data_IF_445028088678
#
_entry.id   IF_445028088678
#
_cell.length_a   1.000
_cell.length_b   1.000
_cell.length_c   1.000
_cell.angle_alpha   90.00
_cell.angle_beta   90.00
_cell.angle_gamma   90.00
#
_symmetry.space_group_name_H-M   'P 1'
#
loop_
_entity.id
_entity.type
_entity.pdbx_description
1 polymer ?
#
# COMPACT_ATOMS: atom_id res chain seq x y z
N UNK A 1 -12.37 -1.69 1.24
CA UNK A 1 -11.70 -0.91 1.22
C UNK A 1 -10.32 -1.41 1.66
N UNK A 2 -8.71 -1.15 1.78
CA UNK A 2 -8.41 -1.47 2.55
C UNK A 2 -7.55 -0.03 3.95
N UNK A 3 -8.21 -0.19 5.00
CA UNK A 3 -7.54 0.90 5.65
C UNK A 3 -6.38 1.14 6.47
N UNK A 4 -5.45 -0.06 5.29
CA UNK A 4 -3.91 0.22 5.84
C UNK A 4 -3.09 -0.05 4.24
N UNK A 5 -2.30 0.70 3.76
CA UNK A 5 -1.89 0.30 2.30
C UNK A 5 -0.29 1.17 2.22
N UNK A 6 0.86 0.33 2.36
CA UNK A 6 2.08 0.91 2.56
C UNK A 6 2.76 0.24 1.48
N UNK A 7 3.62 1.30 0.71
CA UNK A 7 4.83 0.53 0.10
C UNK A 7 5.79 0.18 1.32
N UNK A 8 6.48 -1.06 0.77
CA UNK A 8 7.51 -1.49 1.71
C UNK A 8 8.28 -2.39 1.08
N UNK A 9 10.09 -2.40 1.38
CA UNK A 9 11.15 -2.69 0.37
C UNK A 9 11.56 -4.16 1.95
N UNK A 10 11.93 -5.13 1.45
CA UNK A 10 12.85 -6.27 2.25
C UNK A 10 13.92 -5.98 2.27
N UNK A 11 14.46 -6.35 3.19
CA UNK A 11 16.29 -6.21 3.47
C UNK A 11 16.69 -7.09 2.89
N UNK A 12 16.13 -8.29 2.46
CA UNK A 12 16.76 -9.98 2.13
C UNK A 12 15.94 -10.14 0.77
N UNK A 13 15.21 -9.13 -0.15
CA UNK A 13 14.44 -10.18 -1.05
C UNK A 13 15.11 -9.60 -2.05
N UNK A 14 16.28 -10.40 -2.66
CA UNK A 14 16.96 -10.08 -3.91
C UNK A 14 16.35 -10.45 -5.22
N UNK A 15 14.93 -9.98 -5.37
CA UNK A 15 14.12 -10.37 -6.66
C UNK A 15 13.45 -8.67 -6.16
N UNK A 16 13.75 -7.72 -7.52
CA UNK A 16 14.02 -7.02 -8.41
C UNK A 16 13.65 -5.48 -7.43
N UNK A 17 13.41 -4.48 -7.93
CA UNK A 17 12.89 -2.81 -7.61
C UNK A 17 11.69 -3.15 -7.51
N UNK A 18 10.86 -3.58 -6.87
CA UNK A 18 9.69 -4.01 -6.33
C UNK A 18 8.95 -3.45 -5.25
N UNK A 19 8.52 -2.42 -5.37
CA UNK A 19 7.55 -1.48 -4.29
C UNK A 19 6.63 -2.26 -3.75
N UNK A 20 6.81 -3.54 -3.20
CA UNK A 20 5.69 -4.58 -2.50
C UNK A 20 4.53 -3.68 -1.74
N UNK A 21 3.68 -3.63 -1.56
CA UNK A 21 2.48 -3.00 -1.03
C UNK A 21 1.89 -4.26 -0.11
N UNK A 22 2.25 -3.54 1.45
CA UNK A 22 1.64 -4.40 2.69
C UNK A 22 0.44 -3.64 2.94
N UNK A 23 -0.68 -4.78 2.83
CA UNK A 23 -2.42 -3.99 3.14
C UNK A 23 -2.64 -4.90 4.91
N UNK A 24 -3.80 -3.97 4.72
CA UNK A 24 -4.91 -4.56 5.84
C UNK A 24 -5.95 -4.18 5.16
N UNK A 25 -6.99 -5.04 5.71
CA UNK A 25 -8.35 -5.07 5.43
C UNK A 25 -9.50 -5.72 6.36
N UNK A 26 -10.67 -5.34 6.58
CA UNK A 26 -11.62 -5.91 7.15
C UNK A 26 -12.61 -6.54 6.30
N UNK A 27 -12.59 -7.37 6.61
CA UNK A 27 -13.78 -8.32 5.87
C UNK A 27 -15.19 -7.50 5.97
N UNK A 28 -16.09 -7.49 5.21
CA UNK A 28 -17.61 -6.78 5.59
C UNK A 28 -18.71 -8.16 5.60
N UNK A 29 -17.71 -9.69 5.04
CA UNK A 29 -18.88 -10.97 4.82
C UNK A 29 -18.54 -11.45 5.83
N UNK A 30 -17.43 -11.58 6.68
CA UNK A 30 -17.58 -12.11 7.77
C UNK A 30 -17.16 -11.20 9.53
N UNK A 31 -18.20 -11.06 10.29
CA UNK A 31 -17.82 -10.24 11.12
C UNK A 31 -16.44 -10.46 11.93
N UNK A 32 -15.96 -9.63 11.84
CA UNK A 32 -14.36 -9.63 13.05
C UNK A 32 -13.10 -10.37 12.15
N UNK A 33 -13.23 -10.32 10.91
CA UNK A 33 -11.93 -11.10 10.20
C UNK A 33 -11.08 -9.89 9.64
N UNK A 34 -9.96 -9.94 9.58
CA UNK A 34 -9.05 -9.13 9.18
C UNK A 34 -7.93 -10.20 8.27
N UNK A 35 -7.79 -9.14 7.15
CA UNK A 35 -6.98 -9.62 5.99
C UNK A 35 -5.32 -9.08 5.78
N UNK A 36 -4.21 -9.57 6.05
CA UNK A 36 -3.08 -8.68 6.00
C UNK A 36 -2.95 -9.71 4.55
N UNK A 37 -2.26 -8.52 3.72
CA UNK A 37 -2.25 -9.03 1.99
C UNK A 37 -0.38 -8.71 1.46
N UNK A 38 -0.11 -9.27 1.27
CA UNK A 38 1.42 -8.90 0.38
C UNK A 38 1.43 -8.82 -1.08
N UNK A 39 1.33 -7.62 -1.45
CA UNK A 39 1.30 -7.85 -3.14
C UNK A 39 2.17 -7.19 -3.87
N UNK A 40 2.87 -7.43 -4.98
CA UNK A 40 3.91 -6.81 -5.96
C UNK A 40 2.81 -6.08 -7.05
N UNK A 41 2.56 -4.93 -6.73
CA UNK A 41 1.75 -4.09 -8.03
C UNK A 41 2.18 -4.09 -9.47
N UNK A 42 3.68 -4.13 -9.57
CA UNK A 42 4.31 -4.18 -10.44
C UNK A 42 3.94 -5.46 -11.37
N UNK A 43 3.80 -6.45 -10.86
CA UNK A 43 3.29 -7.61 -11.28
C UNK A 43 1.91 -7.90 -11.56
N UNK A 44 1.59 -7.93 -13.17
CA UNK A 44 0.36 -8.08 -13.55
C UNK A 44 -0.16 -8.97 -13.35
N UNK A 45 0.80 -10.12 -13.27
CA UNK A 45 0.05 -11.60 -13.16
C UNK A 45 -0.25 -11.95 -11.77
N UNK A 46 0.24 -11.42 -10.61
CA UNK A 46 0.03 -11.45 -9.48
C UNK A 46 0.77 -12.10 -8.70
N UNK A 47 1.78 -12.99 -9.53
CA UNK A 47 2.50 -14.13 -9.06
C UNK A 47 2.69 -13.94 -7.70
N UNK A 48 2.78 -12.60 -7.08
CA UNK A 48 3.11 -12.14 -5.71
C UNK A 48 2.31 -11.63 -5.03
N UNK A 49 1.15 -12.49 -4.81
CA UNK A 49 -0.12 -12.22 -4.25
C UNK A 49 0.13 -13.41 -2.74
N UNK A 50 0.30 -12.60 -1.54
CA UNK A 50 0.84 -13.86 -0.25
C UNK A 50 -0.81 -12.99 0.03
N UNK A 51 -1.45 -13.82 1.25
CA UNK A 51 -2.68 -13.78 1.95
C UNK A 51 -3.01 -14.29 3.37
N UNK A 52 -2.70 -13.66 4.82
CA UNK A 52 -3.37 -14.10 6.00
C UNK A 52 -4.32 -13.18 6.57
N UNK A 53 -5.80 -14.63 6.86
CA UNK A 53 -7.03 -14.42 7.32
C UNK A 53 -6.79 -14.40 8.77
N UNK A 54 -7.18 -13.39 9.44
CA UNK A 54 -7.29 -13.65 11.19
C UNK A 54 -8.41 -13.04 11.42
N UNK A 55 -9.44 -13.90 12.80
CA UNK A 55 -10.30 -13.80 13.05
C UNK A 55 -9.55 -12.34 14.39
N UNK A 56 -10.10 -11.35 14.61
CA UNK A 56 -10.15 -10.36 15.69
C UNK A 56 -9.78 -11.36 17.45
N UNK A 57 -9.89 -12.43 17.47
CA UNK A 57 -9.16 -13.00 18.59
C UNK A 57 -8.14 -13.72 17.81
N UNK A 58 -7.59 -14.15 16.68
CA UNK A 58 -6.35 -14.64 16.62
C UNK A 58 -5.29 -13.43 16.39
N UNK A 59 -5.88 -12.56 15.85
CA UNK A 59 -5.02 -11.05 16.25
C UNK A 59 -4.56 -10.65 17.78
N UNK A 60 -5.71 -10.73 18.38
CA UNK A 60 -5.33 -10.26 19.86
C UNK A 60 -4.31 -11.55 20.01
N UNK A 61 -4.20 -12.76 19.83
CA UNK A 61 -3.00 -13.79 20.23
C UNK A 61 -2.01 -13.37 19.73
N UNK A 62 -1.65 -12.32 18.39
CA UNK A 62 -0.41 -12.25 18.28
C UNK A 62 -0.23 -11.14 19.23
N UNK A 63 -0.94 -10.84 20.47
CA UNK A 63 0.13 -9.59 21.08
C UNK A 63 0.98 -10.55 22.69
N UNK A 64 2.27 -9.84 22.26
CA UNK A 64 3.92 -10.01 22.90
C UNK A 64 3.87 -9.06 24.11
N UNK A 65 3.68 -9.07 25.08
CA UNK A 65 4.70 -8.26 25.77
C UNK A 65 4.18 -6.58 25.85
N UNK A 66 2.42 -6.54 26.26
CA UNK A 66 2.09 -4.89 26.45
C UNK A 66 2.09 -4.26 25.36
N UNK A 67 0.96 -5.06 24.35
CA UNK A 67 0.61 -4.14 23.23
C UNK A 67 -0.66 -4.54 22.71
N UNK A 68 -1.66 -3.12 23.45
CA UNK A 68 -2.95 -2.61 24.04
C UNK A 68 -3.54 -2.90 22.42
N UNK A 69 -3.09 -2.95 21.41
CA UNK A 69 -4.11 -2.98 19.69
C UNK A 69 -2.63 -3.56 18.66
N UNK A 70 -2.74 -5.01 18.48
CA UNK A 70 -2.17 -5.74 17.20
C UNK A 70 -2.10 -4.74 16.12
N UNK A 71 -3.55 -4.35 15.56
CA UNK A 71 -3.50 -3.81 14.12
C UNK A 71 -2.70 -2.73 14.15
N UNK A 72 -2.72 -1.68 15.19
CA UNK A 72 -1.65 -0.11 15.72
C UNK A 72 -0.55 -0.65 15.48
N UNK A 73 0.34 -1.78 15.80
CA UNK A 73 1.63 -2.02 16.47
C UNK A 73 1.93 -2.60 14.89
N UNK A 74 1.37 -3.45 14.27
CA UNK A 74 1.58 -4.01 12.77
C UNK A 74 1.68 -2.48 11.86
N UNK A 75 0.87 -1.81 11.77
CA UNK A 75 0.54 -0.04 11.09
C UNK A 75 2.01 0.32 12.13
N UNK A 76 1.86 0.75 13.02
CA UNK A 76 2.98 1.61 13.28
C UNK A 76 4.46 0.98 13.22
N UNK A 77 4.54 0.01 13.24
CA UNK A 77 5.54 -0.33 12.81
C UNK A 77 6.70 -0.95 11.50
N UNK A 78 5.23 -0.93 10.47
CA UNK A 78 5.72 -0.98 9.04
C UNK A 78 5.73 0.56 8.93
N UNK A 79 5.10 1.36 9.26
CA UNK A 79 5.10 2.76 9.22
C UNK A 79 6.46 3.97 9.54
N UNK A 80 6.96 3.07 10.60
CA UNK A 80 8.99 3.09 11.31
C UNK A 80 9.63 2.49 11.11
N UNK A 81 9.76 2.52 10.02
CA UNK A 81 10.87 1.27 8.89
C UNK A 81 11.89 1.99 8.81
N UNK A 82 13.09 1.70 9.30
CA UNK A 82 14.38 2.56 9.52
C UNK A 82 15.56 1.02 9.00
N UNK A 83 16.67 1.31 9.64
CA UNK A 83 17.84 0.71 9.33
C UNK A 83 18.19 -0.02 11.00
N UNK A 84 17.44 0.84 12.03
CA UNK A 84 17.30 -0.40 13.09
C UNK A 84 15.94 -0.90 12.92
N UNK A 85 15.06 -0.82 12.39
CA UNK A 85 13.49 -1.42 11.94
C UNK A 85 13.71 -1.60 11.10
N UNK A 86 13.35 -3.19 9.89
CA UNK A 86 13.23 -3.85 9.11
C UNK A 86 12.34 -5.00 9.15
N UNK A 87 12.07 -5.17 7.69
CA UNK A 87 11.37 -6.39 7.32
C UNK A 87 12.52 -7.53 6.51
N UNK A 88 11.95 -8.47 6.67
CA UNK A 88 12.23 -9.88 5.96
C UNK A 88 11.47 -10.51 5.35
N UNK A 89 11.66 -11.11 4.25
CA UNK A 89 10.62 -11.91 3.82
C UNK A 89 11.02 -13.22 2.96
N UNK A 90 10.83 -14.41 3.58
CA UNK A 90 11.53 -15.59 3.33
C UNK A 90 10.13 -16.69 2.02
N UNK A 91 10.13 -16.88 0.96
CA UNK A 91 9.24 -17.44 0.50
C UNK A 91 9.49 -18.87 0.59
N UNK A 92 8.28 -19.92 0.56
CA UNK A 92 8.43 -21.35 -0.19
C UNK A 92 7.17 -21.67 -0.90
N UNK A 93 7.34 -22.54 -1.54
CA UNK A 93 6.38 -22.82 -3.04
C UNK A 93 4.65 -22.23 -1.81
N UNK A 94 4.66 -22.67 -1.08
CA UNK A 94 2.86 -22.34 -0.17
C UNK A 94 2.82 -20.98 0.15
N UNK A 95 3.76 -20.04 0.20
CA UNK A 95 3.61 -18.79 1.32
C UNK A 95 4.94 -17.96 1.14
N UNK A 96 4.64 -16.87 2.27
CA UNK A 96 5.90 -16.08 2.51
C UNK A 96 5.74 -15.94 3.57
N UNK A 97 6.42 -15.91 4.78
CA UNK A 97 6.98 -15.80 5.85
C UNK A 97 7.53 -13.89 6.15
N UNK A 98 6.83 -12.89 6.36
CA UNK A 98 7.05 -12.14 6.90
C UNK A 98 7.90 -11.45 8.45
N UNK A 99 8.68 -11.36 8.31
CA UNK A 99 9.71 -11.21 9.69
C UNK A 99 10.05 -10.26 10.13
N UNK A 100 9.44 -9.26 11.54
CA UNK A 100 9.85 -8.23 11.78
C UNK A 100 11.08 -7.99 12.99
N UNK A 101 11.84 -7.33 11.94
CA UNK A 101 13.33 -7.32 12.97
C UNK A 101 13.40 -5.68 13.56
N UNK A 102 13.67 -5.52 14.75
CA UNK A 102 14.43 -4.45 15.82
C UNK A 102 15.77 -4.68 16.60
N UNK A 103 16.47 -3.45 16.39
CA UNK A 103 17.50 -3.78 17.34
C UNK A 103 16.80 -2.76 18.66
N UNK A 104 17.46 -3.42 19.51
CA UNK A 104 17.56 -3.08 21.37
C UNK A 104 18.80 -3.51 21.60
N UNK A 105 18.34 -2.03 22.18
CA UNK A 105 19.38 -1.88 23.03
C UNK A 105 19.53 -2.54 24.75
N UNK A 106 20.36 -3.28 25.28
CA UNK A 106 20.36 -3.27 27.02
C UNK A 106 21.34 -3.58 27.12
N UNK A 107 21.30 -2.75 27.74
CA UNK A 107 22.75 -2.09 29.02
C UNK A 107 24.05 -2.44 27.51
N UNK A 108 24.10 -1.80 26.73
CA UNK A 108 25.11 -0.98 25.93
C UNK A 108 25.57 -2.24 25.22
N UNK A 109 24.71 -2.95 25.12
CA UNK A 109 24.80 -4.01 23.88
C UNK A 109 23.48 -3.96 22.86
N UNK A 110 23.99 -4.29 21.61
CA UNK A 110 23.10 -3.59 20.49
C UNK A 110 22.79 -5.48 19.94
N UNK A 111 21.15 -6.07 20.29
CA UNK A 111 20.82 -7.24 19.89
C UNK A 111 19.81 -6.83 18.59
N UNK A 112 19.87 -7.56 18.02
CA UNK A 112 18.73 -7.73 16.69
C UNK A 112 17.89 -9.18 17.14
N UNK A 113 16.74 -8.46 17.25
CA UNK A 113 15.38 -9.35 17.83
C UNK A 113 14.43 -9.80 16.63
N UNK A 114 13.62 -10.69 16.00
CA UNK A 114 12.75 -10.82 15.53
C UNK A 114 11.24 -10.65 16.69
N UNK A 115 10.98 -9.41 16.19
CA UNK A 115 9.49 -8.81 17.35
C UNK A 115 7.92 -9.97 16.93
N UNK A 116 8.09 -10.19 15.97
CA UNK A 116 7.12 -10.81 15.16
C UNK A 116 6.94 -11.27 13.45
N UNK A 117 6.36 -12.87 13.70
CA UNK A 117 6.66 -13.58 12.35
C UNK A 117 5.70 -13.60 11.81
N UNK A 118 5.02 -13.20 10.51
CA UNK A 118 3.38 -13.18 9.93
C UNK A 118 3.64 -14.46 8.81
N UNK A 119 2.88 -15.45 8.85
CA UNK A 119 2.82 -16.64 7.66
C UNK A 119 1.48 -16.20 6.96
N UNK A 120 1.93 -15.90 5.41
CA UNK A 120 1.44 -15.47 4.70
C UNK A 120 0.83 -16.37 3.65
N UNK A 121 -0.04 -17.44 3.31
CA UNK A 121 -0.35 -18.33 2.16
C UNK A 121 -0.17 -17.41 0.72
N UNK A 122 0.21 -18.27 -0.67
CA UNK A 122 0.07 -17.48 -1.78
C UNK A 122 -1.91 -18.26 -2.30
N UNK A 123 -2.20 -16.87 -2.61
CA UNK A 123 -3.71 -17.11 -3.10
C UNK A 123 -3.58 -17.55 -4.25
N UNK A 124 -4.63 -18.98 -4.37
CA UNK A 124 -4.72 -20.06 -4.91
C UNK A 124 -5.69 -19.23 -6.88
N UNK A 125 -5.41 -19.78 -7.82
CA UNK A 125 -5.86 -19.51 -8.67
C UNK A 125 -7.35 -18.87 -8.81
N UNK A 126 -8.45 -19.08 -8.13
CA UNK A 126 -9.85 -18.93 -8.75
C UNK A 126 -10.12 -17.38 -7.39
N UNK A 127 -9.34 -17.22 -6.65
CA UNK A 127 -9.35 -15.97 -5.94
C UNK A 127 -8.47 -14.89 -6.33
N UNK A 128 -7.51 -15.30 -7.24
CA UNK A 128 -6.45 -14.57 -7.59
C UNK A 128 -7.11 -13.63 -8.92
N UNK A 129 -8.27 -14.46 -9.98
CA UNK A 129 -9.52 -13.92 -10.97
C UNK A 129 -10.17 -12.97 -10.29
N UNK A 130 -10.76 -13.05 -9.30
CA UNK A 130 -11.47 -12.00 -8.24
C UNK A 130 -10.71 -10.90 -8.10
N UNK A 131 -9.97 -11.03 -7.66
CA UNK A 131 -8.66 -9.92 -7.18
C UNK A 131 -8.04 -9.02 -8.28
N UNK A 132 -7.76 -9.72 -9.49
CA UNK A 132 -7.69 -8.71 -10.82
C UNK A 132 -8.35 -8.12 -11.35
N UNK A 133 -9.80 -8.75 -11.55
CA UNK A 133 -10.70 -7.99 -11.80
C UNK A 133 -11.25 -6.84 -11.31
N UNK A 134 -11.00 -7.40 -9.62
CA UNK A 134 -11.58 -6.13 -9.39
C UNK A 134 -10.08 -5.17 -9.07
N UNK A 135 -9.35 -4.96 -8.91
CA UNK A 135 -7.86 -4.45 -9.40
C UNK A 135 -8.18 -3.80 -10.47
N UNK A 136 -8.81 -4.54 -12.05
CA UNK A 136 -9.23 -3.74 -12.99
C UNK A 136 -10.08 -2.67 -13.11
N UNK A 137 -10.60 -3.25 -12.62
CA UNK A 137 -11.86 -2.18 -12.15
C UNK A 137 -11.59 -0.74 -11.48
N UNK A 138 -11.18 -0.72 -10.75
CA UNK A 138 -10.26 0.57 -9.76
C UNK A 138 -9.55 0.83 -10.14
N UNK A 139 -8.58 0.19 -11.15
CA UNK A 139 -7.37 1.08 -12.22
C UNK A 139 -8.26 1.72 -13.90
N UNK A 140 -9.30 1.45 -14.05
CA UNK A 140 -10.22 1.90 -14.85
C UNK A 140 -11.21 2.68 -14.34
N UNK A 141 -11.72 3.04 -13.24
CA UNK A 141 -12.40 4.09 -12.55
C UNK A 141 -11.30 5.21 -12.44
N UNK A 142 -10.41 5.16 -11.80
CA UNK A 142 -9.27 5.96 -11.63
C UNK A 142 -8.93 7.32 -12.84
N UNK A 143 -8.48 5.66 -13.78
CA UNK A 143 -8.60 6.36 -15.10
C UNK A 143 -9.49 7.25 -15.74
N UNK A 144 -10.61 6.85 -15.99
CA UNK A 144 -12.11 7.63 -16.40
C UNK A 144 -12.05 9.00 -15.05
N UNK A 145 -11.36 9.04 -14.00
CA UNK A 145 -11.80 10.44 -13.16
C UNK A 145 -11.00 10.53 -13.53
N UNK A 146 -9.59 10.95 -13.65
CA UNK A 146 -8.04 11.72 -14.26
C UNK A 146 -8.43 11.94 -15.59
N UNK A 147 -9.38 11.33 -16.72
CA UNK A 147 -9.51 11.75 -17.83
C UNK A 147 -10.36 12.77 -17.42
N UNK A 148 -11.04 12.90 -17.15
CA UNK A 148 -12.26 13.78 -16.63
C UNK A 148 -11.60 15.10 -16.08
N UNK A 149 -10.94 15.13 -15.30
CA UNK A 149 -10.03 16.14 -14.49
C UNK A 149 -9.32 16.59 -15.52
N UNK A 150 -9.17 16.50 -16.67
CA UNK A 150 -7.96 16.72 -17.53
C UNK A 150 -8.58 17.38 -18.60
N UNK A 151 -10.09 16.84 -19.07
CA UNK A 151 -10.83 17.31 -20.01
C UNK A 151 -11.36 18.90 -19.40
N UNK A 152 -11.95 19.05 -18.30
CA UNK A 152 -11.84 20.11 -17.32
C UNK A 152 -10.66 21.28 -17.74
N UNK A 153 -9.84 20.62 -16.79
CA UNK A 153 -8.21 21.74 -16.86
C UNK A 153 -8.24 22.42 -18.61
N UNK A 154 -8.07 21.42 -19.25
CA UNK A 154 -8.21 21.85 -20.81
C UNK A 154 -9.12 22.76 -21.02
N UNK A 155 -10.49 23.00 -20.64
CA UNK A 155 -11.69 23.99 -20.67
C UNK A 155 -11.01 25.36 -19.82
N UNK A 156 -10.50 24.91 -19.12
CA UNK A 156 -10.10 26.26 -18.35
C UNK A 156 -9.09 26.94 -19.05
N UNK A 157 -7.77 25.96 -19.11
CA UNK A 157 -7.07 26.55 -19.92
C UNK A 157 -7.31 27.24 -20.99
N UNK A 158 -8.50 26.94 -22.01
CA UNK A 158 -9.07 27.67 -22.99
C UNK A 158 -9.66 28.73 -22.92
N UNK A 159 -10.71 28.82 -21.52
CA UNK A 159 -11.28 29.79 -21.11
C UNK A 159 -9.88 31.07 -20.97
N UNK A 160 -8.79 30.76 -20.27
CA UNK A 160 -8.08 31.94 -19.96
C UNK A 160 -7.44 32.42 -21.22
N UNK A 161 -6.50 31.46 -22.07
CA UNK A 161 -6.27 31.80 -23.23
C UNK A 161 -7.59 32.86 -23.92
N UNK A 162 -8.49 32.71 -24.17
CA UNK A 162 -9.57 34.05 -24.49
C UNK A 162 -9.35 35.06 -23.62
N UNK A 163 -9.32 34.89 -22.52
CA UNK A 163 -9.28 36.33 -21.37
C UNK A 163 -7.94 37.23 -21.32
N UNK A 164 -6.75 36.67 -21.60
CA UNK A 164 -5.40 36.61 -22.40
C UNK A 164 -6.00 37.91 -23.44
N UNK A 165 -6.30 37.04 -24.56
CA UNK A 165 -6.45 37.89 -25.91
C UNK A 165 -7.09 39.23 -25.79
N UNK A 166 -8.36 39.04 -25.39
CA UNK A 166 -9.22 40.19 -24.82
C UNK A 166 -8.55 41.65 -24.16
N UNK A 167 -7.80 41.13 -22.95
CA UNK A 167 -6.97 41.98 -22.18
C UNK A 167 -5.48 43.01 -22.78
N UNK A 168 -4.83 41.56 -24.11
CA UNK A 168 -4.33 42.28 -24.73
C UNK A 168 -4.78 43.22 -25.85
N UNK A 169 -5.72 42.83 -26.24
CA UNK A 169 -7.02 43.58 -27.59
C UNK A 169 -7.00 45.83 -26.55
N UNK A 170 -8.02 45.33 -25.72
CA UNK A 170 -7.69 46.72 -24.51
C UNK A 170 -6.87 46.82 -24.02
N UNK A 171 -5.67 46.60 -23.92
CA UNK A 171 -4.65 47.34 -23.67
C UNK A 171 -3.65 47.56 -24.83
N UNK A 172 -3.89 47.12 -26.04
CA UNK A 172 -3.61 48.16 -27.30
C UNK A 172 -4.58 49.20 -27.65
N UNK A 173 -5.79 49.49 -27.68
CA UNK A 173 -6.53 50.04 -28.05
C UNK A 173 -6.21 51.20 -26.85
N UNK A 174 -6.09 50.86 -26.00
CA UNK A 174 -5.78 52.40 -24.78
C UNK A 174 -4.24 52.96 -24.79
N UNK A 175 -3.53 51.72 -25.26
CA UNK A 175 -2.45 52.34 -26.05
C UNK A 175 -2.10 53.67 -27.47
N UNK A 176 -3.47 53.24 -28.07
CA UNK A 176 -3.10 54.18 -29.34
C UNK A 176 -4.46 55.22 -28.83
N UNK A 177 -4.74 55.51 -28.21
CA UNK A 177 -5.79 57.03 -27.52
C UNK A 177 -4.37 57.87 -26.45
#
# INVERSE_FOLDING_TARGET
MAFFDKPIKFKNFQASSADYHFRMYKTRDEENMHMIELCDEADPEFKFLYRLRLTTKELDKIRGNGIDDSIRYIQKFVSDLSEEKWLTCETNAEGCNINFYGIFNDLGQKCVINRLKLSLLSVKDEELHQYVMYTASKYRKRYNDKKRENEEQKKKAKAYEKKIRQLEAEVEETKNM
#
